data_IF_447772065292
#
_entry.id   IF_447772065292
#
_cell.length_a   1.000
_cell.length_b   1.000
_cell.length_c   1.000
_cell.angle_alpha   90.00
_cell.angle_beta   90.00
_cell.angle_gamma   90.00
#
_symmetry.space_group_name_H-M   'P 1'
#
loop_
_entity.id
_entity.type
_entity.pdbx_description
1 polymer ?
#
# COMPACT_ATOMS: atom_id res chain seq x y z
N UNK A 1 33.32 -59.69 -10.72
CA UNK A 1 32.14 -58.90 -11.34
C UNK A 1 32.55 -57.15 -11.20
N UNK A 2 32.69 -56.56 -12.17
CA UNK A 2 33.20 -55.13 -12.15
C UNK A 2 32.35 -54.01 -11.88
N UNK A 3 32.73 -53.42 -10.38
CA UNK A 3 31.65 -52.25 -10.50
C UNK A 3 31.67 -51.14 -10.96
N UNK A 4 30.51 -51.06 -11.92
CA UNK A 4 30.32 -49.95 -12.54
C UNK A 4 30.52 -48.25 -11.90
N UNK A 5 31.32 -47.86 -11.82
CA UNK A 5 31.80 -46.27 -11.55
C UNK A 5 31.14 -45.74 -12.03
N UNK A 6 30.11 -45.62 -13.44
CA UNK A 6 29.53 -45.10 -13.94
C UNK A 6 28.33 -44.30 -13.96
N UNK A 7 27.40 -44.91 -12.70
CA UNK A 7 26.60 -44.18 -12.24
C UNK A 7 26.64 -42.74 -11.25
N UNK A 8 28.21 -42.58 -10.67
CA UNK A 8 28.16 -41.54 -9.49
C UNK A 8 28.46 -40.39 -10.54
N UNK A 9 28.83 -40.08 -12.22
CA UNK A 9 28.82 -39.39 -12.23
C UNK A 9 27.50 -38.37 -13.02
N UNK A 10 26.58 -39.07 -12.71
CA UNK A 10 25.16 -38.84 -13.13
C UNK A 10 24.33 -37.80 -11.86
N UNK A 11 25.09 -37.99 -10.97
CA UNK A 11 24.68 -37.08 -9.37
C UNK A 11 24.80 -35.71 -8.95
N UNK A 12 25.90 -35.28 -9.70
CA UNK A 12 26.58 -34.27 -9.62
C UNK A 12 26.13 -32.83 -10.27
N UNK A 13 24.93 -33.00 -11.64
CA UNK A 13 24.60 -32.33 -12.82
C UNK A 13 23.52 -31.47 -12.19
N UNK A 14 22.73 -31.41 -11.19
CA UNK A 14 21.94 -30.48 -10.66
C UNK A 14 21.55 -29.46 -9.83
N UNK A 15 22.99 -29.31 -9.13
CA UNK A 15 23.39 -27.90 -8.92
C UNK A 15 23.76 -26.55 -9.00
N UNK A 16 23.39 -25.90 -10.69
CA UNK A 16 23.56 -25.15 -11.56
C UNK A 16 22.08 -24.79 -11.80
N UNK A 17 21.43 -24.25 -10.52
CA UNK A 17 20.33 -22.90 -10.74
C UNK A 17 20.46 -22.11 -9.41
N UNK A 18 22.11 -21.85 -9.11
CA UNK A 18 21.91 -20.85 -8.10
C UNK A 18 22.74 -19.65 -8.82
N UNK A 19 21.67 -19.27 -9.61
CA UNK A 19 22.25 -17.39 -10.00
C UNK A 19 20.83 -17.03 -10.30
N UNK A 20 19.86 -17.22 -9.67
CA UNK A 20 18.44 -16.07 -10.09
C UNK A 20 17.56 -15.37 -8.71
N UNK A 21 18.97 -15.02 -7.93
CA UNK A 21 18.03 -14.44 -6.49
C UNK A 21 18.55 -13.23 -6.18
N UNK A 22 19.87 -12.29 -6.29
CA UNK A 22 20.34 -11.11 -6.03
C UNK A 22 19.49 -10.33 -6.22
N UNK A 23 19.13 -9.72 -7.30
CA UNK A 23 18.29 -8.59 -7.47
C UNK A 23 17.04 -7.89 -6.95
N UNK A 24 16.53 -9.05 -6.42
CA UNK A 24 15.52 -9.53 -5.58
C UNK A 24 15.05 -8.79 -4.50
N UNK A 25 15.96 -8.93 -3.76
CA UNK A 25 16.13 -8.48 -2.11
C UNK A 25 16.84 -7.31 -2.03
N UNK A 26 17.54 -6.81 -3.12
CA UNK A 26 17.75 -5.37 -2.93
C UNK A 26 17.02 -4.82 -3.41
N UNK A 27 15.91 -4.45 -4.65
CA UNK A 27 15.00 -3.71 -4.79
C UNK A 27 13.46 -3.79 -3.85
N UNK A 28 13.58 -5.09 -2.99
CA UNK A 28 12.64 -5.35 -1.93
C UNK A 28 12.91 -4.31 -0.94
N UNK A 29 14.44 -4.17 -0.53
CA UNK A 29 14.86 -3.63 0.64
C UNK A 29 14.52 -2.10 0.16
N UNK A 30 15.14 -1.57 -1.15
CA UNK A 30 15.06 -0.26 -1.19
C UNK A 30 13.54 0.20 -1.50
N UNK A 31 12.54 -0.49 -1.55
CA UNK A 31 11.21 -0.11 -1.75
C UNK A 31 10.95 -0.23 -0.38
N UNK A 32 11.19 -0.84 0.31
CA UNK A 32 11.07 -0.74 2.17
C UNK A 32 11.48 0.31 2.69
N UNK A 33 12.34 0.88 1.70
CA UNK A 33 13.36 1.64 2.56
C UNK A 33 12.31 3.12 2.26
N UNK A 34 12.20 3.21 1.08
CA UNK A 34 11.04 4.68 0.23
C UNK A 34 9.86 4.42 0.56
N UNK A 35 9.18 3.30 1.03
CA UNK A 35 7.98 3.69 1.81
C UNK A 35 7.71 3.55 3.06
N UNK A 36 8.90 3.68 4.10
CA UNK A 36 9.01 4.04 5.49
C UNK A 36 8.28 5.01 6.02
N UNK A 37 7.89 6.11 5.06
CA UNK A 37 6.86 6.85 5.81
C UNK A 37 5.75 6.42 5.73
N UNK A 38 4.80 5.54 5.29
CA UNK A 38 3.78 4.83 5.05
C UNK A 38 3.59 4.18 6.32
N UNK A 39 3.31 4.62 7.48
CA UNK A 39 3.75 3.61 8.86
C UNK A 39 2.32 4.55 9.93
N UNK A 40 1.68 3.67 10.61
CA UNK A 40 0.54 4.00 11.22
C UNK A 40 0.79 4.91 12.89
N UNK A 41 2.18 4.70 12.78
CA UNK A 41 2.69 5.72 13.91
C UNK A 41 3.47 7.02 13.31
N UNK A 42 3.09 7.20 12.29
CA UNK A 42 4.03 8.43 11.30
C UNK A 42 3.09 9.21 10.92
N UNK A 43 1.97 8.23 10.06
CA UNK A 43 1.23 9.10 9.29
C UNK A 43 0.56 10.43 9.97
N UNK A 44 0.67 12.22 9.19
CA UNK A 44 -0.11 12.62 10.06
C UNK A 44 -0.97 13.75 8.70
N UNK A 45 -2.63 13.54 9.16
CA UNK A 45 -3.58 14.09 8.76
C UNK A 45 -4.62 14.89 8.93
N UNK A 46 -5.56 15.30 8.27
CA UNK A 46 -6.67 16.52 8.40
C UNK A 46 -7.62 15.85 7.94
N UNK A 47 -8.79 16.11 7.99
CA UNK A 47 -10.05 16.20 7.90
C UNK A 47 -10.34 17.42 7.07
N UNK A 48 -11.03 17.81 5.96
CA UNK A 48 -11.04 19.34 5.76
C UNK A 48 -12.66 19.73 5.03
N UNK A 49 -13.75 19.81 5.66
CA UNK A 49 -14.76 19.93 4.72
C UNK A 49 -14.35 21.15 3.72
N UNK A 50 -14.97 20.99 2.51
CA UNK A 50 -14.99 21.33 1.03
C UNK A 50 -15.90 21.75 0.39
N UNK A 51 -16.03 22.78 -0.09
CA UNK A 51 -17.37 23.06 -0.74
C UNK A 51 -16.69 23.67 -2.08
N UNK A 52 -17.58 23.72 -2.94
CA UNK A 52 -17.55 23.88 -4.56
C UNK A 52 -17.27 25.62 -4.27
N UNK A 53 -16.37 26.02 -5.01
CA UNK A 53 -15.81 27.57 -5.11
C UNK A 53 -15.98 28.10 -6.30
N UNK A 54 -16.39 27.31 -7.05
CA UNK A 54 -17.01 27.57 -8.72
C UNK A 54 -18.73 27.56 -8.95
N UNK A 55 -19.59 26.95 -7.97
CA UNK A 55 -20.71 26.26 -7.78
C UNK A 55 -21.68 27.79 -7.37
N UNK A 56 -22.79 27.95 -8.09
CA UNK A 56 -24.08 29.23 -7.19
C UNK A 56 -25.24 28.30 -7.16
N UNK A 57 -25.97 28.05 -6.14
CA UNK A 57 -25.23 28.38 -5.11
C UNK A 57 -24.00 27.77 -4.26
N UNK A 58 -23.40 28.12 -3.72
CA UNK A 58 -22.16 27.58 -2.79
C UNK A 58 -22.57 26.41 -2.62
N UNK A 59 -21.91 25.14 -2.09
CA UNK A 59 -22.87 24.44 -1.39
C UNK A 59 -21.20 23.20 -1.11
N UNK A 60 -21.70 22.65 -0.19
CA UNK A 60 -21.05 21.44 0.60
C UNK A 60 -20.99 20.34 -0.38
N UNK A 61 -19.06 19.63 -1.05
CA UNK A 61 -18.59 19.18 -1.57
C UNK A 61 -18.41 17.62 -0.89
N UNK A 62 -18.30 17.50 0.63
CA UNK A 62 -17.82 16.67 1.43
C UNK A 62 -17.01 16.80 2.19
N UNK A 63 -16.23 15.83 2.69
CA UNK A 63 -14.97 15.90 3.61
C UNK A 63 -13.95 15.17 2.41
N UNK A 64 -12.48 15.83 3.29
CA UNK A 64 -11.51 15.32 1.97
C UNK A 64 -10.05 15.29 3.31
N UNK A 65 -9.30 14.15 3.23
CA UNK A 65 -7.91 14.14 3.67
C UNK A 65 -7.22 15.09 3.11
N UNK A 66 -6.33 15.72 4.19
CA UNK A 66 -5.31 15.90 3.25
C UNK A 66 -4.08 15.53 4.49
N UNK A 67 -3.16 15.38 3.36
CA UNK A 67 -1.86 14.84 3.99
C UNK A 67 -0.40 15.81 3.78
N UNK A 68 0.23 16.14 4.58
CA UNK A 68 1.40 16.73 4.29
C UNK A 68 2.77 15.82 3.41
N UNK A 69 2.71 15.38 2.30
CA UNK A 69 4.08 15.22 1.65
C UNK A 69 5.17 15.65 0.81
N UNK A 70 5.73 15.54 0.68
CA UNK A 70 7.06 16.20 -0.15
C UNK A 70 6.35 15.80 -1.48
N UNK A 71 7.69 16.04 -2.54
CA UNK A 71 7.49 16.28 -3.95
C UNK A 71 7.49 14.37 -4.38
N UNK A 72 8.43 14.09 -3.65
CA UNK A 72 8.68 12.65 -4.13
C UNK A 72 7.46 11.41 -3.78
N UNK A 73 7.17 11.40 -2.13
CA UNK A 73 5.95 10.84 -1.83
C UNK A 73 5.21 10.91 -2.48
N UNK A 74 4.84 11.82 -3.00
CA UNK A 74 3.30 11.84 -4.22
C UNK A 74 3.63 11.38 -4.76
N UNK A 75 4.40 11.47 -5.79
CA UNK A 75 4.78 10.91 -7.15
C UNK A 75 5.13 9.31 -6.53
N UNK A 76 5.38 8.97 -5.59
CA UNK A 76 5.11 7.78 -5.55
C UNK A 76 4.69 6.71 -5.12
N UNK A 77 3.45 7.32 -4.18
CA UNK A 77 2.29 6.73 -3.48
C UNK A 77 0.96 6.72 -4.95
N UNK A 78 1.36 8.02 -6.05
CA UNK A 78 0.36 7.71 -7.21
C UNK A 78 0.87 6.48 -8.27
N UNK A 79 2.18 6.28 -8.14
CA UNK A 79 2.41 5.17 -9.10
C UNK A 79 2.04 3.49 -8.65
N UNK A 80 2.13 3.64 -7.28
CA UNK A 80 1.98 2.22 -6.73
C UNK A 80 0.61 1.42 -7.22
N UNK A 81 1.29 -0.02 -7.63
CA UNK A 81 0.32 -1.01 -7.91
C UNK A 81 -0.81 -0.89 -7.57
N UNK A 82 -1.72 -1.85 -7.29
CA UNK A 82 -2.47 -2.76 -6.63
C UNK A 82 -2.45 -3.55 -5.59
N UNK A 83 -1.53 -4.04 -6.19
CA UNK A 83 -0.71 -5.20 -4.95
C UNK A 83 -0.17 -4.61 -4.10
N UNK A 84 0.38 -3.64 -4.47
CA UNK A 84 1.44 -2.77 -3.44
C UNK A 84 0.97 -2.01 -2.70
N UNK A 85 -0.32 -1.30 -2.46
CA UNK A 85 -1.25 -1.27 -1.81
C UNK A 85 -2.41 -2.33 -0.52
N UNK A 86 -2.71 -3.12 -1.83
CA UNK A 86 -3.42 -4.60 -0.74
C UNK A 86 -2.12 -4.79 0.36
N UNK A 87 -1.28 -4.84 -0.18
CA UNK A 87 -0.22 -5.72 1.38
C UNK A 87 -0.10 -4.36 1.82
N UNK A 88 -0.10 -3.42 2.02
CA UNK A 88 0.11 -2.50 2.87
C UNK A 88 -1.44 -2.12 3.75
N UNK A 89 -2.31 -2.59 3.25
CA UNK A 89 -3.59 -2.43 3.93
C UNK A 89 -3.79 -3.49 4.52
N UNK A 90 -3.18 -4.73 4.28
CA UNK A 90 -3.38 -6.22 4.81
C UNK A 90 -2.21 -6.82 5.95
N UNK A 91 -0.99 -5.26 6.53
CA UNK A 91 -0.13 -5.12 7.06
C UNK A 91 -0.50 -3.72 8.19
N UNK A 92 -0.38 -4.64 9.52
CA UNK A 92 -0.81 -3.72 11.21
C UNK A 92 -0.46 -2.78 11.37
N UNK A 93 1.18 -2.34 10.60
CA UNK A 93 1.97 -1.62 10.72
C UNK A 93 1.82 -0.60 9.61
N UNK A 94 1.07 -0.68 8.96
CA UNK A 94 0.67 0.25 7.57
C UNK A 94 -0.99 0.48 7.32
N UNK A 95 -1.64 0.01 7.97
CA UNK A 95 -3.00 -0.49 7.58
C UNK A 95 -3.55 0.86 7.07
N UNK A 96 -3.85 1.49 8.43
CA UNK A 96 -4.50 2.55 8.50
C UNK A 96 -3.74 3.93 7.57
N UNK A 97 -2.45 3.92 7.76
CA UNK A 97 -1.54 4.96 6.82
C UNK A 97 -2.41 4.60 5.70
N UNK A 98 -2.05 3.30 4.93
CA UNK A 98 -2.40 2.90 3.61
C UNK A 98 -4.07 3.66 3.25
N UNK A 99 -5.03 3.15 4.37
CA UNK A 99 -6.07 3.77 4.14
C UNK A 99 -6.22 4.94 3.80
N UNK A 100 -5.59 6.00 4.78
CA UNK A 100 -5.29 7.10 4.72
C UNK A 100 -4.85 7.84 3.26
N UNK A 101 -3.86 7.22 2.85
CA UNK A 101 -3.45 7.80 1.86
C UNK A 101 -4.46 7.36 0.12
N UNK A 102 -4.90 6.45 0.39
CA UNK A 102 -5.90 6.07 -0.59
C UNK A 102 -7.16 6.98 -0.48
N UNK A 103 -7.76 7.48 0.78
CA UNK A 103 -8.65 8.26 0.59
C UNK A 103 -8.31 9.80 0.08
N UNK A 104 -6.93 9.98 0.21
CA UNK A 104 -5.86 11.27 0.23
C UNK A 104 -5.86 11.25 -1.48
N UNK A 105 -5.44 10.05 -2.33
CA UNK A 105 -5.06 10.45 -3.83
C UNK A 105 -6.61 9.86 -4.79
N UNK A 106 -7.62 9.56 -3.86
CA UNK A 106 -8.84 9.21 -4.76
C UNK A 106 -9.88 10.40 -4.73
N UNK A 107 -9.42 11.26 -4.09
CA UNK A 107 -10.71 12.24 -3.26
C UNK A 107 -11.40 11.69 -2.69
N UNK A 108 -11.52 10.60 -1.70
CA UNK A 108 -12.73 9.82 -1.54
C UNK A 108 -13.12 10.67 -0.05
N UNK A 109 -14.73 10.42 -0.26
CA UNK A 109 -15.54 11.46 1.15
C UNK A 109 -14.83 10.82 2.41
N UNK A 110 -14.28 11.62 2.95
CA UNK A 110 -13.64 11.61 4.21
C UNK A 110 -14.75 11.47 5.29
N UNK A 111 -15.99 11.36 5.71
CA UNK A 111 -16.87 12.08 6.32
C UNK A 111 -16.79 10.33 7.50
N UNK A 112 -16.84 9.42 7.20
CA UNK A 112 -16.71 8.26 8.10
C UNK A 112 -15.39 8.02 8.89
N UNK A 113 -14.65 8.81 8.54
CA UNK A 113 -13.12 8.65 8.81
C UNK A 113 -13.16 9.80 10.71
N UNK A 114 -14.55 10.97 10.35
CA UNK A 114 -14.91 11.33 11.77
C UNK A 114 -14.98 10.73 12.79
N UNK A 115 -15.93 9.69 12.65
CA UNK A 115 -16.18 9.08 13.39
C UNK A 115 -15.66 7.48 13.85
N UNK A 116 -14.40 7.39 12.87
CA UNK A 116 -13.31 5.85 13.15
C UNK A 116 -12.26 6.84 12.90
N UNK A 117 -11.89 7.84 13.39
CA UNK A 117 -10.51 8.40 13.61
C UNK A 117 -9.68 7.58 14.14
N UNK A 118 -9.29 6.87 15.31
CA UNK A 118 -8.32 6.09 15.96
C UNK A 118 -8.28 4.53 15.06
N UNK A 119 -6.82 4.36 14.93
CA UNK A 119 -6.98 3.32 14.14
C UNK A 119 -7.61 2.01 14.91
N UNK A 120 -8.00 1.98 16.16
CA UNK A 120 -8.91 0.89 17.24
C UNK A 120 -10.01 1.09 16.07
N UNK A 121 -10.97 2.16 16.39
CA UNK A 121 -11.95 2.39 15.76
C UNK A 121 -12.38 2.07 13.99
N UNK A 122 -11.95 2.70 13.41
CA UNK A 122 -11.78 1.80 11.77
C UNK A 122 -11.44 0.19 11.64
N UNK A 123 -10.39 -0.25 12.56
CA UNK A 123 -10.10 -1.51 12.19
C UNK A 123 -11.57 -2.57 12.65
N UNK A 124 -12.08 -1.96 14.09
CA UNK A 124 -12.78 -2.87 14.68
C UNK A 124 -14.42 -2.65 13.53
N UNK A 125 -14.29 -1.34 13.33
CA UNK A 125 -16.06 -0.69 12.54
C UNK A 125 -15.82 -0.62 11.18
N UNK A 126 -14.38 -0.74 10.24
CA UNK A 126 -14.71 0.11 9.02
C UNK A 126 -13.70 -0.85 7.86
N UNK A 127 -12.21 -1.60 8.37
CA UNK A 127 -11.08 -1.40 7.83
C UNK A 127 -11.60 -2.43 6.51
N UNK A 128 -12.46 -3.63 7.22
CA UNK A 128 -13.02 -4.92 5.91
C UNK A 128 -13.70 -3.85 5.01
N UNK A 129 -14.67 -2.97 5.34
CA UNK A 129 -15.55 -2.57 4.16
C UNK A 129 -14.68 -1.51 3.40
N UNK A 130 -13.49 -0.70 3.95
CA UNK A 130 -12.64 0.34 3.32
C UNK A 130 -11.60 -1.11 2.33
N UNK A 131 -11.42 -1.93 2.61
CA UNK A 131 -10.30 -2.92 1.94
C UNK A 131 -11.06 -3.28 0.77
N UNK A 132 -12.57 -3.59 0.81
CA UNK A 132 -13.29 -4.18 0.06
C UNK A 132 -13.78 -2.83 -1.30
N UNK A 133 -14.01 -2.04 -0.77
CA UNK A 133 -14.08 -0.70 -1.68
C UNK A 133 -12.81 -0.65 -2.22
N UNK A 134 -11.70 -0.73 -1.59
CA UNK A 134 -10.20 -0.59 -2.00
C UNK A 134 -10.17 -1.82 -3.00
N UNK A 135 -10.37 -2.62 -2.99
CA UNK A 135 -10.08 -3.66 -3.84
C UNK A 135 -11.05 -3.70 -5.16
N UNK A 136 -12.56 -2.90 -4.90
CA UNK A 136 -13.40 -2.44 -6.15
C UNK A 136 -12.48 -1.21 -6.85
N UNK A 137 -11.75 -0.84 -5.89
CA UNK A 137 -11.59 0.81 -7.02
C UNK A 137 -10.33 0.74 -7.81
N UNK A 138 -8.84 0.10 -6.85
CA UNK A 138 -7.28 0.20 -7.69
C UNK A 138 -7.88 -0.94 -8.39
N UNK A 139 -7.78 0.21 -9.81
CA UNK A 139 -7.55 -0.65 -11.27
C UNK A 139 -6.45 -1.47 -11.09
N UNK A 140 -6.29 -2.59 -12.18
CA UNK A 140 -5.19 -3.33 -12.37
C UNK A 140 -4.64 -2.93 -13.12
N UNK A 141 -3.20 -2.09 -12.90
CA UNK A 141 -2.35 -2.00 -13.64
C UNK A 141 -0.60 -2.61 -13.59
#
# INVERSE_FOLDING_TARGET
MKFNWVILVFLIMTISSCCAQKTHSKREKIITNELSFINNKRINFSIKKVACDTCFPIFDVGYRVSVKLTPKQKILIVRMKRGEWLSLLNDETTDYAANILLYYIYNRDAIVLLHNRSIRDWRDGMKEDDILYWEKRLKYH
#
